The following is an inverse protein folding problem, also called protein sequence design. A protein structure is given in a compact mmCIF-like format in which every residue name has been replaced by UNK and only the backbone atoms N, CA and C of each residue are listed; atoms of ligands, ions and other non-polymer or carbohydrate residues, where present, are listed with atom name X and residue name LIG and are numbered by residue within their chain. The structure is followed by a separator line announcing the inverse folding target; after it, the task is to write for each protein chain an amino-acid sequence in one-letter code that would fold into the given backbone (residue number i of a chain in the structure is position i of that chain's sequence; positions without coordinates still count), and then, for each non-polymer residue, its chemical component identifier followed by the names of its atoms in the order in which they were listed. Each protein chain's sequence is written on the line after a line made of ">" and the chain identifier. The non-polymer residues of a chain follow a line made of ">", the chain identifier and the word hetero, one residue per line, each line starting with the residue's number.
data_IF_519328298480
#
_entry.id   IF_519328298480
#
_cell.length_a   1.000
_cell.length_b   1.000
_cell.length_c   1.000
_cell.angle_alpha   90.00
_cell.angle_beta   90.00
_cell.angle_gamma   90.00
#
_symmetry.space_group_name_H-M   'P 1'
#
loop_
_entity.id
_entity.type
_entity.pdbx_description
1 polymer ?
#
# COMPACT_ATOMS: atom_id res chain seq x y z
N UNK A 1 -22.06 -24.96 -23.31
CA UNK A 1 -21.10 -25.28 -24.00
C UNK A 1 -20.39 -25.83 -23.69
N UNK A 2 -19.66 -26.97 -24.32
CA UNK A 2 -18.69 -28.08 -23.77
C UNK A 2 -17.40 -27.54 -23.26
N UNK A 3 -16.92 -28.02 -22.21
CA UNK A 3 -16.44 -29.48 -22.12
C UNK A 3 -14.21 -29.71 -22.02
N UNK A 4 -13.82 -30.00 -21.26
CA UNK A 4 -12.56 -30.87 -20.82
C UNK A 4 -11.62 -30.76 -21.87
N UNK A 5 -10.05 -30.41 -21.10
CA UNK A 5 -9.02 -30.96 -21.57
C UNK A 5 -8.15 -31.24 -20.51
N UNK A 6 -7.57 -32.11 -20.08
CA UNK A 6 -6.46 -33.41 -19.42
C UNK A 6 -7.10 -34.83 -19.72
N UNK A 7 -5.81 -35.90 -20.37
CA UNK A 7 -4.66 -35.68 -19.58
C UNK A 7 -3.79 -36.42 -20.29
N UNK A 8 -2.46 -36.06 -19.44
CA UNK A 8 -1.09 -36.71 -20.26
C UNK A 8 -0.90 -37.58 -19.24
N UNK A 9 -0.79 -38.71 -19.61
CA UNK A 9 -0.14 -40.33 -18.63
C UNK A 9 0.66 -40.65 -19.51
N UNK A 10 1.51 -40.35 -18.63
CA UNK A 10 3.23 -41.33 -19.09
C UNK A 10 3.61 -42.21 -17.97
N UNK A 11 3.08 -43.69 -18.73
CA UNK A 11 3.72 -45.28 -18.30
C UNK A 11 4.66 -45.33 -18.48
N UNK A 12 5.26 -45.64 -17.29
CA UNK A 12 6.77 -46.12 -17.43
C UNK A 12 6.65 -47.45 -16.59
N UNK A 13 6.92 -48.18 -17.14
CA UNK A 13 7.39 -49.82 -17.15
C UNK A 13 8.54 -50.23 -16.59
N UNK A 14 9.29 -50.56 -15.49
CA UNK A 14 10.39 -51.07 -15.14
C UNK A 14 9.97 -52.19 -13.94
N UNK A 15 10.83 -53.65 -14.53
CA UNK A 15 10.48 -55.02 -14.34
C UNK A 15 12.39 -55.72 -13.61
N UNK A 16 11.45 -56.60 -13.01
CA UNK A 16 12.98 -56.86 -11.91
C UNK A 16 13.35 -56.68 -11.19
N UNK A 17 13.91 -56.83 -9.83
CA UNK A 17 13.97 -58.45 -9.40
C UNK A 17 13.74 -58.32 -7.85
N UNK A 18 13.62 -59.55 -7.66
CA UNK A 18 13.33 -60.35 -6.07
C UNK A 18 14.45 -60.26 -5.64
N UNK A 19 15.23 -59.43 -4.40
CA UNK A 19 16.03 -60.25 -3.23
C UNK A 19 15.83 -59.80 -1.57
N UNK A 20 15.54 -60.88 -1.26
CA UNK A 20 14.82 -60.59 0.08
C UNK A 20 15.82 -60.22 1.12
N UNK A 21 15.85 -59.13 1.90
CA UNK A 21 16.92 -59.13 2.82
C UNK A 21 15.68 -58.83 4.19
N UNK A 22 15.34 -59.53 5.54
CA UNK A 22 14.33 -58.83 6.54
C UNK A 22 15.36 -57.77 7.13
N UNK A 23 14.39 -56.33 7.73
CA UNK A 23 15.38 -55.85 8.43
C UNK A 23 14.33 -55.12 9.49
N UNK A 24 14.76 -54.84 10.49
CA UNK A 24 13.91 -54.85 11.89
C UNK A 24 13.34 -53.56 11.71
N UNK A 25 11.80 -53.78 12.50
CA UNK A 25 11.01 -52.85 12.79
C UNK A 25 11.10 -51.74 13.89
N UNK A 26 12.11 -50.40 13.10
CA UNK A 26 12.41 -49.62 14.42
C UNK A 26 11.62 -48.94 14.22
N UNK A 27 10.62 -48.63 15.27
CA UNK A 27 9.69 -48.14 16.09
C UNK A 27 10.68 -46.39 16.64
N UNK A 28 10.75 -45.76 15.31
CA UNK A 28 11.35 -44.30 15.37
C UNK A 28 9.98 -43.46 15.90
N UNK A 29 9.67 -43.25 16.85
CA UNK A 29 8.82 -41.37 17.75
C UNK A 29 9.40 -40.62 17.06
N UNK A 30 9.22 -40.04 15.94
CA UNK A 30 9.34 -38.70 15.78
C UNK A 30 8.66 -38.01 16.53
N UNK A 31 9.60 -36.99 17.11
CA UNK A 31 9.13 -35.97 17.58
C UNK A 31 8.35 -34.96 16.70
N UNK A 32 7.05 -35.17 16.30
CA UNK A 32 6.39 -33.90 15.92
C UNK A 32 6.49 -32.73 16.71
N UNK A 33 7.67 -32.39 15.93
CA UNK A 33 7.96 -30.54 16.23
C UNK A 33 6.51 -29.69 15.68
N UNK A 34 5.67 -29.31 16.89
CA UNK A 34 4.54 -28.64 16.28
C UNK A 34 5.20 -27.47 15.90
N UNK A 35 4.21 -27.04 15.01
CA UNK A 35 4.95 -25.96 13.74
C UNK A 35 4.03 -24.98 14.86
N UNK A 36 5.19 -23.78 15.36
CA UNK A 36 4.70 -22.97 16.37
C UNK A 36 3.99 -21.97 15.07
N UNK A 37 2.81 -21.92 15.32
CA UNK A 37 2.12 -20.99 13.98
C UNK A 37 2.69 -19.72 14.43
N UNK A 38 3.46 -19.09 13.63
CA UNK A 38 3.88 -17.72 13.59
C UNK A 38 2.85 -17.03 13.15
N UNK A 39 2.76 -16.72 14.23
CA UNK A 39 1.81 -15.41 14.31
C UNK A 39 1.80 -14.14 13.31
N UNK A 40 1.67 -14.01 12.26
CA UNK A 40 2.04 -12.95 12.08
C UNK A 40 1.89 -11.73 12.84
N UNK A 41 2.57 -10.78 13.18
CA UNK A 41 2.95 -9.71 14.31
C UNK A 41 2.26 -8.47 13.33
N UNK A 42 0.85 -8.51 13.57
CA UNK A 42 0.49 -7.24 13.12
C UNK A 42 0.66 -5.75 13.02
N UNK A 43 1.11 -5.20 12.28
CA UNK A 43 1.79 -3.93 12.65
C UNK A 43 0.59 -2.89 13.50
N UNK A 44 1.37 -2.03 14.59
CA UNK A 44 0.26 -1.09 15.38
C UNK A 44 -0.56 -0.04 14.26
N UNK A 45 -1.39 0.78 14.58
CA UNK A 45 -1.67 2.03 14.04
C UNK A 45 -0.30 2.79 14.05
N UNK A 46 0.56 2.75 14.50
CA UNK A 46 1.28 3.71 14.64
C UNK A 46 2.80 3.37 13.73
N UNK A 47 2.59 2.11 13.77
CA UNK A 47 4.08 1.45 12.20
C UNK A 47 2.88 1.69 10.82
N UNK A 48 1.80 1.46 10.77
CA UNK A 48 0.89 1.58 9.65
C UNK A 48 1.02 3.04 9.21
N UNK A 49 1.13 3.75 10.30
CA UNK A 49 0.90 5.05 9.33
C UNK A 49 2.17 5.78 9.45
N UNK A 50 3.00 5.37 9.89
CA UNK A 50 4.41 5.64 10.11
C UNK A 50 5.42 5.55 8.93
N UNK A 51 4.73 4.17 8.26
CA UNK A 51 5.20 3.35 6.92
C UNK A 51 4.63 4.04 5.75
N UNK A 52 3.36 4.83 5.68
CA UNK A 52 2.04 5.46 5.05
C UNK A 52 3.07 6.38 4.73
N UNK A 53 3.37 7.30 6.00
CA UNK A 53 3.88 8.67 5.94
C UNK A 53 5.77 8.94 5.13
N UNK A 54 6.09 7.79 5.75
CA UNK A 54 7.79 7.38 5.01
C UNK A 54 7.48 7.44 3.52
N UNK A 55 6.73 6.33 2.93
CA UNK A 55 6.60 6.57 1.22
C UNK A 55 6.37 7.31 0.57
N UNK A 56 5.08 8.19 1.23
CA UNK A 56 4.33 9.10 0.43
C UNK A 56 5.61 10.26 0.21
N UNK A 57 6.41 10.20 1.46
CA UNK A 57 7.40 11.65 1.07
C UNK A 57 8.93 11.47 1.28
N UNK A 58 9.33 9.95 1.14
CA UNK A 58 10.71 10.18 0.72
C UNK A 58 11.07 8.78 -0.57
N UNK A 59 9.73 8.26 -1.29
CA UNK A 59 10.02 7.36 -2.83
C UNK A 59 9.89 8.65 -3.75
N UNK A 60 10.48 8.15 -5.00
CA UNK A 60 10.53 8.82 -5.80
C UNK A 60 9.16 8.32 -6.44
N UNK A 61 8.12 9.00 -7.11
CA UNK A 61 6.88 8.27 -8.09
C UNK A 61 6.26 8.39 -8.92
N UNK A 62 5.73 8.28 -10.41
CA UNK A 62 4.71 9.39 -10.70
C UNK A 62 3.13 8.44 -10.85
N UNK A 63 2.15 9.28 -11.33
CA UNK A 63 1.16 8.28 -11.01
C UNK A 63 0.23 9.35 -11.10
N UNK A 64 -1.10 8.84 -11.87
CA UNK A 64 -2.60 9.33 -12.08
C UNK A 64 -3.52 9.16 -11.12
N UNK A 65 -3.98 10.13 -10.27
CA UNK A 65 -4.81 9.47 -9.07
C UNK A 65 -6.44 10.18 -9.16
N UNK A 66 -7.60 9.16 -8.88
CA UNK A 66 -8.86 10.05 -9.36
C UNK A 66 -9.45 10.38 -7.95
N UNK A 67 -9.84 11.29 -7.51
CA UNK A 67 -10.82 11.67 -6.59
C UNK A 67 -12.39 11.69 -7.17
N UNK A 68 -12.65 10.85 -6.25
CA UNK A 68 -14.75 11.01 -6.67
C UNK A 68 -15.00 11.16 -5.12
N UNK A 69 -16.27 12.00 -4.63
CA UNK A 69 -17.21 12.69 -3.62
C UNK A 69 -18.88 12.63 -4.60
N UNK A 70 -19.43 11.97 -4.20
CA UNK A 70 -20.60 11.88 -4.24
C UNK A 70 -21.05 11.72 -5.49
N UNK A 71 -21.23 12.89 -6.64
CA UNK A 71 -21.65 12.73 -7.94
C UNK A 71 -20.26 13.19 -8.54
N UNK A 72 -19.39 13.80 -8.54
CA UNK A 72 -18.36 14.65 -8.72
C UNK A 72 -16.63 13.50 -9.05
N UNK A 73 -16.11 13.49 -10.14
CA UNK A 73 -14.73 12.67 -10.24
C UNK A 73 -14.06 14.28 -10.37
N UNK A 74 -12.91 13.72 -10.11
CA UNK A 74 -11.56 14.37 -11.36
C UNK A 74 -10.29 13.54 -11.26
N UNK A 75 -8.94 13.61 -11.57
CA UNK A 75 -8.48 13.26 -11.93
C UNK A 75 -7.01 14.42 -12.15
N UNK A 76 -6.11 13.68 -11.45
CA UNK A 76 -4.69 14.76 -11.43
C UNK A 76 -3.40 13.67 -12.02
N UNK A 77 -2.38 13.96 -12.95
CA UNK A 77 -1.10 13.61 -12.73
C UNK A 77 -0.43 13.89 -11.52
N UNK A 78 0.76 12.95 -10.95
CA UNK A 78 1.25 13.57 -9.71
C UNK A 78 2.84 12.87 -9.76
N UNK A 79 3.83 13.77 -10.07
CA UNK A 79 5.29 13.41 -10.44
C UNK A 79 5.75 13.86 -8.53
N UNK A 80 6.40 12.98 -7.55
CA UNK A 80 7.10 13.37 -6.39
C UNK A 80 8.75 12.57 -6.68
N UNK A 81 9.33 13.86 -6.31
CA UNK A 81 10.71 13.20 -5.93
C UNK A 81 11.25 13.87 -4.55
N UNK A 82 12.24 13.35 -4.14
CA UNK A 82 12.72 13.37 -2.43
C UNK A 82 14.65 13.19 -2.78
N UNK A 83 15.37 14.28 -3.00
CA UNK A 83 16.86 14.05 -2.81
C UNK A 83 17.81 14.26 -1.91
N UNK A 84 16.96 13.86 -0.65
CA UNK A 84 17.97 13.62 0.95
C UNK A 84 17.70 15.25 1.75
N UNK A 85 17.43 16.33 0.72
CA UNK A 85 17.44 18.21 1.34
C UNK A 85 16.17 18.67 0.51
N UNK A 86 15.62 18.53 -0.58
CA UNK A 86 14.39 18.95 -0.97
C UNK A 86 13.21 17.64 -1.61
N UNK A 87 12.09 18.02 -1.31
CA UNK A 87 10.98 17.51 -1.37
C UNK A 87 10.55 18.52 -2.84
N UNK A 88 10.05 17.61 -4.03
CA UNK A 88 9.83 18.48 -5.29
C UNK A 88 8.13 18.17 -5.43
N UNK A 89 7.19 18.43 -6.08
CA UNK A 89 6.12 17.82 -6.68
C UNK A 89 5.69 18.35 -7.88
N UNK A 90 4.77 18.23 -8.34
CA UNK A 90 3.85 18.52 -9.72
C UNK A 90 2.77 17.98 -9.55
N UNK A 91 1.66 18.51 -9.33
CA UNK A 91 0.48 18.04 -9.79
C UNK A 91 0.29 18.74 -10.83
N UNK A 92 -0.89 17.89 -12.18
CA UNK A 92 -1.40 18.52 -13.12
C UNK A 92 -3.01 18.17 -13.22
N UNK A 93 -4.08 19.14 -13.08
CA UNK A 93 -5.30 18.43 -13.14
C UNK A 93 -5.47 17.68 -14.71
N UNK A 94 -6.19 16.81 -14.85
CA UNK A 94 -6.50 16.02 -16.37
C UNK A 94 -7.85 16.32 -16.28
N UNK A 95 -8.73 16.70 -15.38
CA UNK A 95 -9.90 17.00 -15.53
C UNK A 95 -11.05 18.65 -15.25
N UNK A 96 -11.80 19.12 -16.25
CA UNK A 96 -12.18 20.30 -16.07
C UNK A 96 -10.76 21.26 -16.58
N UNK A 97 -10.57 22.68 -15.84
CA UNK A 97 -9.75 24.14 -16.35
C UNK A 97 -8.55 23.30 -16.35
N UNK A 98 -7.71 23.31 -17.08
CA UNK A 98 -6.16 23.15 -16.53
C UNK A 98 -5.68 23.87 -15.45
N UNK A 99 -4.40 23.17 -14.75
CA UNK A 99 -3.93 24.01 -13.62
C UNK A 99 -2.83 23.40 -13.77
N UNK A 100 -1.62 23.25 -13.31
CA UNK A 100 -0.57 22.80 -12.67
C UNK A 100 0.02 23.31 -11.62
N UNK A 101 0.38 22.66 -10.43
CA UNK A 101 0.69 23.33 -9.60
C UNK A 101 2.04 22.51 -8.91
N UNK A 102 3.24 23.55 -8.85
CA UNK A 102 4.59 23.19 -8.55
C UNK A 102 4.72 23.37 -6.90
N UNK A 103 5.04 22.48 -6.09
CA UNK A 103 5.84 22.07 -5.18
C UNK A 103 6.85 22.03 -4.63
N UNK A 104 7.96 23.15 -3.94
CA UNK A 104 9.16 22.65 -3.53
C UNK A 104 9.14 23.37 -2.04
N UNK A 105 9.39 21.81 -1.22
CA UNK A 105 9.37 22.38 0.47
C UNK A 105 8.08 22.90 0.82
N UNK A 106 8.33 23.88 1.43
CA UNK A 106 6.75 24.99 1.61
C UNK A 106 6.61 26.33 0.80
N UNK A 107 7.17 25.79 -0.17
CA UNK A 107 6.83 27.09 -1.71
C UNK A 107 5.76 26.37 -2.45
N UNK A 108 4.85 27.00 -3.05
CA UNK A 108 3.43 26.31 -3.96
C UNK A 108 3.64 27.24 -4.73
N UNK A 109 3.20 27.12 -5.76
CA UNK A 109 3.07 27.58 -7.02
C UNK A 109 2.40 27.08 -8.07
N UNK A 110 0.66 27.74 -7.79
CA UNK A 110 -0.57 27.37 -8.95
C UNK A 110 -0.33 28.22 -10.48
N UNK A 111 -0.04 27.09 -11.60
CA UNK A 111 -0.46 27.94 -12.86
C UNK A 111 -1.74 27.88 -13.42
N UNK A 112 -2.57 28.63 -13.45
CA UNK A 112 -3.50 28.96 -14.22
C UNK A 112 -3.51 29.63 -15.68
N UNK A 113 -3.07 28.53 -17.00
CA UNK A 113 -2.86 29.02 -17.96
C UNK A 113 -3.94 29.78 -18.97
N UNK A 114 -5.36 29.87 -18.87
CA UNK A 114 -6.48 30.09 -19.27
C UNK A 114 -6.32 31.81 -18.92
N UNK A 115 -6.19 31.95 -17.33
CA UNK A 115 -6.22 33.69 -17.01
C UNK A 115 -4.51 34.18 -17.34
N UNK A 116 -3.68 33.18 -17.32
CA UNK A 116 -1.97 33.75 -17.66
C UNK A 116 -1.54 33.95 -15.63
N UNK A 117 -2.76 33.42 -15.32
CA UNK A 117 -1.71 34.13 -13.77
C UNK A 117 -1.06 32.76 -13.21
N UNK A 118 -0.07 33.37 -12.40
CA UNK A 118 0.66 32.50 -11.38
C UNK A 118 0.37 33.09 -9.62
N UNK A 119 -0.27 31.91 -8.92
CA UNK A 119 -0.50 32.10 -7.66
C UNK A 119 0.39 31.45 -6.97
N UNK A 120 1.29 32.37 -6.08
CA UNK A 120 2.86 31.89 -5.21
C UNK A 120 1.81 32.11 -3.87
N UNK A 121 2.27 30.99 -2.95
CA UNK A 121 1.97 30.77 -1.62
C UNK A 121 2.90 29.98 -0.49
N UNK A 122 3.14 30.61 0.33
CA UNK A 122 4.21 29.81 1.29
C UNK A 122 3.11 29.07 1.98
N UNK A 123 3.33 27.70 2.20
CA UNK A 123 2.67 26.76 3.28
C UNK A 123 3.41 26.21 4.21
N UNK A 124 3.75 26.71 5.42
CA UNK A 124 4.04 26.17 6.48
C UNK A 124 3.17 24.85 6.40
N UNK A 125 3.99 23.85 5.76
CA UNK A 125 3.29 22.38 5.97
C UNK A 125 1.49 22.81 5.49
N UNK A 126 1.08 22.51 4.48
CA UNK A 126 0.26 21.34 4.10
C UNK A 126 0.59 20.27 4.33
N UNK A 127 0.15 20.01 5.37
CA UNK A 127 -0.79 18.72 5.16
C UNK A 127 -0.70 18.16 4.18
N UNK A 128 0.43 17.32 3.84
CA UNK A 128 0.48 16.35 3.17
C UNK A 128 -0.41 15.31 4.15
N UNK A 129 -1.16 14.34 3.66
CA UNK A 129 -1.85 13.21 4.69
C UNK A 129 -0.71 12.23 4.34
N UNK A 130 0.42 12.51 5.03
CA UNK A 130 0.03 12.35 7.15
C UNK A 130 0.65 13.64 7.84
N UNK A 131 0.71 14.81 7.67
CA UNK A 131 1.35 15.79 8.71
C UNK A 131 0.95 15.59 10.14
N UNK A 132 -0.32 14.82 10.35
CA UNK A 132 -0.92 14.18 11.26
C UNK A 132 -0.08 13.06 12.16
N UNK A 133 1.10 13.11 11.34
CA UNK A 133 2.02 12.35 11.98
C UNK A 133 3.51 12.62 11.66
N UNK A 134 3.67 14.11 11.99
CA UNK A 134 4.77 14.72 12.53
C UNK A 134 4.78 15.10 14.07
N UNK A 135 3.92 14.17 14.91
CA UNK A 135 4.14 13.62 15.85
C UNK A 135 4.21 11.92 15.66
N UNK A 136 5.57 12.23 15.94
CA UNK A 136 6.31 10.34 16.40
C UNK A 136 5.34 10.13 17.53
N UNK A 137 5.13 10.85 18.50
CA UNK A 137 3.74 10.41 19.42
C UNK A 137 2.49 11.02 19.11
N UNK A 138 1.57 10.38 17.73
CA UNK A 138 0.65 10.48 17.06
C UNK A 138 -0.68 10.14 18.47
N UNK A 139 -1.30 11.37 18.70
CA UNK A 139 -2.08 10.84 19.59
C UNK A 139 -3.61 10.58 18.70
N UNK A 140 -3.25 9.95 17.71
CA UNK A 140 -4.27 9.59 16.44
C UNK A 140 -4.32 7.92 16.97
N UNK A 141 -3.27 7.24 17.37
CA UNK A 141 -3.45 5.89 18.13
C UNK A 141 -4.62 6.00 19.76
N UNK A 142 -4.72 7.01 20.11
CA UNK A 142 -5.74 7.55 21.49
C UNK A 142 -7.04 7.79 20.90
N UNK A 143 -7.51 7.78 19.17
CA UNK A 143 -8.75 7.92 18.59
C UNK A 143 -9.12 6.63 17.79
N UNK A 144 -8.12 6.35 17.25
CA UNK A 144 -8.14 5.28 16.31
C UNK A 144 -7.45 3.59 16.33
N UNK A 145 -8.05 2.61 16.25
CA UNK A 145 -7.70 1.59 15.85
C UNK A 145 -6.92 1.20 14.28
N UNK A 146 -5.89 0.40 14.03
CA UNK A 146 -5.72 -0.33 12.61
C UNK A 146 -6.07 -1.61 12.68
N UNK A 147 -6.55 -2.25 11.70
CA UNK A 147 -6.72 -3.20 11.42
C UNK A 147 -6.38 -3.69 10.04
N UNK A 148 -5.43 -4.36 9.66
CA UNK A 148 -4.97 -5.13 8.52
C UNK A 148 -6.69 -5.70 8.04
N UNK A 149 -7.29 -6.08 6.85
CA UNK A 149 -7.89 -6.63 6.46
C UNK A 149 -7.67 -7.81 5.45
N UNK A 150 -7.57 -7.70 4.14
CA UNK A 150 -6.82 -8.74 3.14
C UNK A 150 -5.64 -8.45 2.20
N UNK A 151 -5.69 -8.73 1.39
CA UNK A 151 -4.55 -7.87 0.28
C UNK A 151 -5.60 -7.62 -0.78
N UNK A 152 -5.51 -6.66 -1.43
CA UNK A 152 -6.12 -6.56 -2.66
C UNK A 152 -4.98 -6.08 -3.93
N UNK A 153 -5.57 -6.10 -5.70
CA UNK A 153 -4.67 -5.66 -6.33
C UNK A 153 -5.15 -4.47 -6.49
N UNK A 154 -4.71 -2.94 -6.37
CA UNK A 154 -4.71 -1.81 -6.88
C UNK A 154 -4.10 -1.45 -7.94
N UNK A 155 -4.25 -0.33 -8.75
CA UNK A 155 -3.37 0.41 -9.41
C UNK A 155 -2.26 -0.40 -10.60
N UNK A 156 -2.00 -1.78 -10.40
CA UNK A 156 -1.18 -3.29 -10.71
C UNK A 156 -0.60 -3.15 -9.90
N UNK A 157 -0.74 -2.75 -8.44
CA UNK A 157 0.36 -3.55 -7.33
C UNK A 157 -0.92 -4.30 -6.33
N UNK A 158 -0.03 -5.45 -5.53
CA UNK A 158 -0.36 -6.12 -4.35
C UNK A 158 -0.53 -4.79 -3.03
N UNK A 159 -1.32 -4.71 -2.81
CA UNK A 159 -1.60 -3.94 -1.42
C UNK A 159 -2.42 -4.22 0.03
N UNK A 160 -1.88 -3.80 0.50
CA UNK A 160 -2.59 -4.80 2.33
C UNK A 160 -3.42 -3.36 2.45
N UNK A 161 -5.20 -4.20 2.71
CA UNK A 161 -5.56 -3.27 3.23
C UNK A 161 -5.91 -3.26 4.75
N UNK A 162 -5.61 -1.55 4.70
CA UNK A 162 -5.81 -1.33 6.52
C UNK A 162 -7.38 -0.67 6.51
N UNK A 163 -7.51 -0.87 7.32
CA UNK A 163 -9.31 -0.37 7.99
C UNK A 163 -8.39 0.73 9.27
N UNK A 164 -8.87 2.13 9.64
CA UNK A 164 -8.68 3.04 10.78
C UNK A 164 -10.00 2.83 11.21
N UNK A 165 -9.85 2.51 12.43
CA UNK A 165 -11.59 3.27 12.75
C UNK A 165 -11.65 3.68 13.61
N UNK A 166 -12.48 5.24 14.30
CA UNK A 166 -12.32 5.65 15.01
C UNK A 166 -12.99 4.97 16.29
N UNK A 167 -12.38 5.56 17.69
CA UNK A 167 -12.93 4.84 18.71
C UNK A 167 -13.82 5.55 19.39
N UNK A 168 -14.21 6.41 18.83
CA UNK A 168 -15.46 6.98 18.89
C UNK A 168 -16.26 7.92 18.13
N UNK A 169 -17.71 8.38 18.37
CA UNK A 169 -18.71 9.15 17.04
C UNK A 169 -18.17 9.92 16.79
N UNK A 170 -17.17 10.78 17.12
CA UNK A 170 -16.68 12.10 16.34
C UNK A 170 -16.12 12.56 15.15
N UNK A 171 -15.88 11.16 14.28
CA UNK A 171 -14.93 11.09 13.77
C UNK A 171 -15.43 10.11 12.02
N UNK A 172 -14.36 10.24 11.07
CA UNK A 172 -14.72 9.54 10.13
C UNK A 172 -13.66 8.12 10.36
N UNK A 173 -14.03 7.20 9.66
CA UNK A 173 -13.45 5.54 9.47
C UNK A 173 -12.43 5.77 8.31
N UNK A 174 -11.87 5.22 7.94
CA UNK A 174 -10.62 5.38 6.55
C UNK A 174 -10.94 3.92 5.87
N UNK A 175 -10.74 3.73 5.05
CA UNK A 175 -9.95 2.36 4.04
C UNK A 175 -8.99 2.56 3.38
N UNK A 176 -7.54 2.30 3.86
CA UNK A 176 -6.47 2.84 2.80
C UNK A 176 -6.24 1.19 2.19
N UNK A 177 -5.26 1.31 1.23
CA UNK A 177 -4.84 0.46 0.49
C UNK A 177 -3.16 0.94 0.50
N UNK A 178 -2.59 0.20 0.77
CA UNK A 178 -0.85 0.46 0.90
C UNK A 178 -0.20 -0.80 0.29
N UNK A 179 0.80 -0.31 -0.64
CA UNK A 179 1.46 -1.09 -1.27
C UNK A 179 2.32 -1.89 -0.64
N UNK A 180 2.23 -2.94 -0.94
CA UNK A 180 3.23 -3.82 0.08
C UNK A 180 4.87 -3.54 0.19
N UNK A 181 5.03 -3.25 -0.89
CA UNK A 181 6.84 -3.38 -1.25
C UNK A 181 7.09 -1.82 -0.56
N UNK A 182 6.08 -0.77 -1.11
CA UNK A 182 7.18 0.65 -0.84
C UNK A 182 6.29 1.36 0.42
N UNK A 183 5.15 0.98 0.61
CA UNK A 183 3.84 1.34 1.71
C UNK A 183 3.12 2.88 1.40
N UNK A 184 3.45 3.04 -0.19
CA UNK A 184 2.67 4.57 -0.92
C UNK A 184 1.09 3.28 -0.58
N UNK A 185 0.53 4.92 -0.56
CA UNK A 185 -0.82 4.71 -0.92
C UNK A 185 -1.87 5.64 -1.66
#
# INVERSE_FOLDING_TARGET
>A
MRLVLLPGVLLAISLGLLAGSADAQNNALTPHVASADVVPVERSISDWLLRMHEASRRRAYIGTFVVSSANTMSSARIWHVWDGEQQMERVESLTGAPRSTFRRNDQVITFHPDSKIAMTEKRESLGLFPDLLKASDSAIAQFYSAKQGGTERVAGFDADVVQLTPKDNLRFGYRVWSEKKTGLV
#
